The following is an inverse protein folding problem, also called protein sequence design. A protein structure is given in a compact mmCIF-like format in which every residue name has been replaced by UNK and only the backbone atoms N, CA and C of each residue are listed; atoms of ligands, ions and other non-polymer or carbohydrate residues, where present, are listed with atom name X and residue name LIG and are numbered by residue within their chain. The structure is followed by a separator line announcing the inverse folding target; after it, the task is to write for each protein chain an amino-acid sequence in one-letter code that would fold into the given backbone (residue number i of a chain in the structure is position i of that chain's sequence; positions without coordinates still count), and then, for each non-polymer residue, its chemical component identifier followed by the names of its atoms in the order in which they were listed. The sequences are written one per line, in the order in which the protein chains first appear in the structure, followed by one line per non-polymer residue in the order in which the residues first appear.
data_IF_848755570743
#
_entry.id   IF_848755570743
#
_cell.length_a   1.000
_cell.length_b   1.000
_cell.length_c   1.000
_cell.angle_alpha   90.00
_cell.angle_beta   90.00
_cell.angle_gamma   90.00
#
_symmetry.space_group_name_H-M   'P 1'
#
loop_
_entity.id
_entity.type
_entity.pdbx_description
1 polymer ?
#
# COMPACT_ATOMS: atom_id res chain seq x y z
N UNK A 1 -9.11 21.01 -2.73
CA UNK A 1 -10.79 20.78 -2.81
C UNK A 1 -11.35 21.12 -3.25
N UNK A 2 -12.68 20.88 -4.04
CA UNK A 2 -13.63 21.09 -5.11
C UNK A 2 -14.56 22.43 -4.36
N UNK A 3 -14.74 23.77 -4.79
CA UNK A 3 -15.24 24.61 -4.39
C UNK A 3 -16.75 23.96 -4.43
N UNK A 4 -18.08 24.07 -3.59
CA UNK A 4 -19.36 23.69 -3.47
C UNK A 4 -20.13 23.88 -5.45
N UNK A 5 -19.41 24.92 -5.95
CA UNK A 5 -19.91 25.15 -7.46
C UNK A 5 -19.02 24.27 -8.61
N UNK A 6 -18.06 23.57 -7.66
CA UNK A 6 -16.68 22.57 -8.83
C UNK A 6 -17.39 21.72 -9.09
N UNK A 7 -16.48 21.62 -10.47
CA UNK A 7 -16.61 20.28 -11.52
C UNK A 7 -15.73 19.60 -11.64
N UNK A 8 -15.54 18.47 -12.45
CA UNK A 8 -14.52 17.17 -12.57
C UNK A 8 -15.12 17.01 -13.81
N UNK A 9 -14.19 17.09 -14.97
CA UNK A 9 -14.37 16.42 -15.97
C UNK A 9 -13.53 15.75 -16.24
N UNK A 10 -13.84 14.32 -16.86
CA UNK A 10 -12.36 13.35 -16.86
C UNK A 10 -13.14 12.91 -18.20
N UNK A 11 -12.19 12.38 -19.54
CA UNK A 11 -12.18 12.19 -20.42
C UNK A 11 -11.35 10.12 -20.33
N UNK A 12 -12.05 9.64 -20.31
CA UNK A 12 -11.78 7.99 -20.22
C UNK A 12 -11.13 7.52 -21.77
N UNK A 13 -10.91 6.54 -21.84
CA UNK A 13 -10.45 5.71 -23.21
C UNK A 13 -11.83 4.54 -23.69
N UNK A 14 -12.17 4.26 -22.34
CA UNK A 14 -13.08 2.84 -22.69
C UNK A 14 -14.24 3.08 -22.19
N UNK A 15 -15.40 2.01 -22.10
CA UNK A 15 -16.51 2.22 -21.50
C UNK A 15 -16.35 1.59 -19.99
N UNK A 16 -15.30 0.78 -20.04
CA UNK A 16 -15.38 -0.52 -18.42
C UNK A 16 -14.20 0.93 -17.38
N UNK A 17 -13.13 1.92 -17.97
CA UNK A 17 -12.80 3.02 -17.13
C UNK A 17 -13.86 4.04 -16.98
N UNK A 18 -14.73 4.12 -17.67
CA UNK A 18 -15.66 5.21 -16.79
C UNK A 18 -16.87 4.18 -16.30
N UNK A 19 -17.25 3.47 -16.16
CA UNK A 19 -17.94 2.87 -15.17
C UNK A 19 -17.39 2.41 -13.82
N UNK A 20 -16.08 2.16 -13.86
CA UNK A 20 -15.53 2.23 -12.97
C UNK A 20 -15.31 3.62 -12.13
N UNK A 21 -15.04 4.84 -12.81
CA UNK A 21 -15.07 6.13 -12.49
C UNK A 21 -16.32 6.12 -11.60
N UNK A 22 -17.28 6.40 -12.43
CA UNK A 22 -19.03 6.02 -11.87
C UNK A 22 -19.14 5.78 -10.49
N UNK A 23 -18.81 4.21 -10.49
CA UNK A 23 -18.91 3.46 -9.11
C UNK A 23 -18.26 4.36 -8.85
N UNK A 24 -16.64 4.46 -8.78
CA UNK A 24 -15.72 5.35 -7.43
C UNK A 24 -16.70 6.29 -7.10
N UNK A 25 -17.03 7.38 -7.66
CA UNK A 25 -17.98 8.41 -7.76
C UNK A 25 -18.61 8.01 -6.78
N UNK A 26 -19.50 7.23 -7.01
CA UNK A 26 -21.22 7.33 -6.28
C UNK A 26 -20.27 6.53 -4.92
N UNK A 27 -19.60 6.19 -4.88
CA UNK A 27 -18.83 5.54 -3.21
C UNK A 27 -18.36 6.47 -2.64
N UNK A 28 -17.76 7.58 -3.51
CA UNK A 28 -17.25 8.54 -2.70
C UNK A 28 -18.57 9.58 -2.19
N UNK A 29 -19.62 9.48 -2.68
CA UNK A 29 -20.52 10.32 -3.00
C UNK A 29 -21.24 9.85 -1.40
N UNK A 30 -21.34 8.88 -1.55
CA UNK A 30 -21.98 8.35 -0.36
C UNK A 30 -21.22 8.24 1.05
N UNK A 31 -19.64 8.25 0.56
CA UNK A 31 -18.88 8.11 1.94
C UNK A 31 -18.96 10.09 2.52
N UNK A 32 -19.36 10.65 1.51
CA UNK A 32 -19.56 12.91 1.87
C UNK A 32 -21.55 12.56 2.18
N UNK A 33 -22.43 11.67 2.16
CA UNK A 33 -22.94 11.80 2.85
C UNK A 33 -24.50 11.77 1.69
N UNK A 34 -24.08 11.74 0.51
CA UNK A 34 -25.67 12.15 -0.47
C UNK A 34 -25.92 11.07 -0.99
N UNK A 35 -27.33 10.57 -0.87
CA UNK A 35 -27.99 9.64 -0.80
C UNK A 35 -28.17 9.31 -2.25
N UNK A 36 -28.29 8.07 -2.20
CA UNK A 36 -27.66 7.30 -3.75
C UNK A 36 -29.09 7.75 -4.75
N UNK A 37 -30.53 7.96 -3.86
CA UNK A 37 -31.73 8.62 -4.98
C UNK A 37 -31.49 9.86 -5.52
N UNK A 38 -30.45 10.86 -5.15
CA UNK A 38 -29.63 12.07 -5.59
C UNK A 38 -28.32 11.97 -6.77
N UNK A 39 -27.50 10.97 -6.25
CA UNK A 39 -26.61 10.72 -6.68
C UNK A 39 -26.28 10.73 -8.35
N UNK A 40 -27.22 10.03 -9.24
CA UNK A 40 -27.67 10.22 -10.33
C UNK A 40 -27.29 11.42 -11.17
N UNK A 41 -28.31 12.72 -10.06
CA UNK A 41 -28.35 13.90 -10.55
C UNK A 41 -26.75 14.48 -10.73
N UNK A 42 -25.76 13.91 -10.01
CA UNK A 42 -24.56 14.92 -10.01
C UNK A 42 -23.66 14.46 -11.57
N UNK A 43 -24.10 13.79 -12.29
CA UNK A 43 -23.23 13.07 -13.45
C UNK A 43 -23.91 13.69 -15.00
N UNK A 44 -23.06 13.90 -15.17
CA UNK A 44 -23.94 14.10 -16.88
C UNK A 44 -21.82 13.67 -17.99
N UNK A 45 -23.11 12.68 -19.13
CA UNK A 45 -21.67 11.96 -19.82
C UNK A 45 -22.15 11.99 -21.51
N UNK A 46 -21.28 12.61 -22.13
CA UNK A 46 -20.88 13.09 -23.66
C UNK A 46 -19.83 11.17 -24.12
N UNK A 47 -20.49 11.38 -24.84
CA UNK A 47 -20.21 10.04 -26.05
C UNK A 47 -19.63 8.57 -25.23
N UNK A 48 -19.93 7.45 -25.75
CA UNK A 48 -19.65 6.03 -24.89
C UNK A 48 -18.94 5.18 -25.16
N UNK A 49 -18.33 5.20 -27.25
CA UNK A 49 -17.87 4.25 -27.13
C UNK A 49 -16.06 4.66 -27.75
N UNK A 50 -15.61 4.99 -27.71
CA UNK A 50 -14.22 5.85 -27.69
C UNK A 50 -13.62 6.34 -27.25
N UNK A 51 -14.26 7.36 -26.78
CA UNK A 51 -13.35 8.59 -25.28
C UNK A 51 -14.66 9.20 -24.88
N UNK A 52 -15.40 8.36 -23.52
CA UNK A 52 -16.55 8.32 -22.94
C UNK A 52 -15.90 9.80 -22.11
N UNK A 53 -16.52 10.75 -21.99
CA UNK A 53 -16.52 12.00 -20.77
C UNK A 53 -17.66 12.14 -19.98
N UNK A 54 -16.80 12.25 -19.09
CA UNK A 54 -18.01 12.10 -17.31
C UNK A 54 -17.53 13.98 -16.77
N UNK A 55 -18.77 14.49 -16.80
CA UNK A 55 -18.69 15.53 -15.75
C UNK A 55 -19.48 15.07 -14.75
N UNK A 56 -18.77 15.06 -13.40
CA UNK A 56 -19.13 15.12 -12.40
C UNK A 56 -19.58 16.34 -11.59
N UNK A 57 -20.43 16.81 -11.00
CA UNK A 57 -20.64 17.68 -9.96
C UNK A 57 -20.91 17.63 -8.50
N UNK A 58 -19.97 18.21 -7.64
CA UNK A 58 -20.52 18.57 -6.35
C UNK A 58 -21.85 18.60 -5.68
N UNK A 59 -22.71 19.63 -6.17
CA UNK A 59 -23.92 19.85 -6.30
C UNK A 59 -24.31 19.24 -7.44
N UNK A 60 -25.87 18.95 -7.27
CA UNK A 60 -26.66 18.12 -8.49
C UNK A 60 -27.04 19.30 -9.33
N UNK A 61 -27.12 18.81 -10.39
CA UNK A 61 -27.27 19.76 -11.38
C UNK A 61 -29.09 20.25 -11.54
N UNK A 62 -29.25 21.70 -12.25
CA UNK A 62 -30.25 21.63 -12.08
C UNK A 62 -31.40 21.17 -12.96
N UNK A 63 -32.68 21.56 -12.96
CA UNK A 63 -33.35 21.46 -14.23
C UNK A 63 -33.42 22.33 -15.18
N UNK A 64 -33.09 23.50 -14.76
CA UNK A 64 -32.33 24.83 -16.12
C UNK A 64 -30.90 24.91 -16.27
N UNK A 65 -30.34 24.04 -15.84
CA UNK A 65 -28.79 23.59 -16.00
C UNK A 65 -28.95 22.24 -17.10
N UNK A 66 -29.84 21.33 -17.00
CA UNK A 66 -30.15 20.92 -17.94
C UNK A 66 -30.94 21.08 -19.04
N UNK A 67 -31.54 21.69 -19.04
CA UNK A 67 -33.16 22.23 -20.33
C UNK A 67 -31.45 23.62 -21.06
N UNK A 68 -30.67 24.23 -20.63
CA UNK A 68 -29.82 25.58 -21.00
C UNK A 68 -28.96 24.38 -22.16
N UNK A 69 -28.12 22.92 -21.59
CA UNK A 69 -27.57 22.50 -22.14
C UNK A 69 -27.71 21.58 -23.37
N UNK A 70 -29.36 21.20 -23.10
CA UNK A 70 -30.06 20.48 -24.26
C UNK A 70 -30.28 21.63 -25.35
N UNK A 71 -30.48 22.91 -25.02
CA UNK A 71 -30.31 23.85 -26.12
C UNK A 71 -29.06 24.37 -26.69
N UNK A 72 -28.07 24.23 -25.85
CA UNK A 72 -27.04 25.04 -26.46
C UNK A 72 -26.39 23.47 -27.65
N UNK A 73 -26.66 22.26 -27.01
CA UNK A 73 -26.52 21.15 -27.96
C UNK A 73 -27.08 21.07 -29.41
N UNK A 74 -28.45 21.67 -29.21
CA UNK A 74 -29.12 21.80 -30.97
C UNK A 74 -28.57 22.52 -31.52
N UNK A 75 -27.44 23.75 -31.08
CA UNK A 75 -26.87 24.64 -32.11
C UNK A 75 -25.56 24.28 -32.42
N UNK A 76 -25.35 22.93 -32.16
CA UNK A 76 -24.10 22.57 -32.27
C UNK A 76 -24.01 21.99 -33.53
N UNK A 77 -23.01 21.68 -34.20
CA UNK A 77 -22.52 21.12 -35.34
C UNK A 77 -22.69 19.61 -35.12
N UNK A 78 -23.20 18.94 -36.28
CA UNK A 78 -24.32 17.42 -35.67
C UNK A 78 -22.75 15.91 -35.76
N UNK A 79 -21.67 17.12 -36.11
CA UNK A 79 -20.61 16.22 -36.16
C UNK A 79 -19.81 16.13 -34.80
N UNK A 80 -20.01 16.74 -33.85
CA UNK A 80 -20.07 16.88 -32.50
C UNK A 80 -20.78 15.48 -31.67
N UNK A 81 -19.53 14.97 -30.70
CA UNK A 81 -20.35 13.59 -29.81
C UNK A 81 -21.54 13.60 -29.27
N UNK A 82 -22.45 12.83 -29.39
CA UNK A 82 -23.78 13.15 -28.94
C UNK A 82 -23.63 13.14 -27.56
N UNK A 83 -24.90 14.01 -26.85
CA UNK A 83 -24.55 13.38 -25.06
C UNK A 83 -25.38 11.89 -24.94
N UNK A 84 -24.72 11.29 -24.26
CA UNK A 84 -25.30 10.22 -24.11
C UNK A 84 -26.25 9.70 -22.43
N UNK A 85 -26.10 10.23 -21.39
CA UNK A 85 -26.77 10.85 -19.99
C UNK A 85 -26.84 11.96 -20.00
N UNK A 86 -27.50 12.47 -19.62
CA UNK A 86 -28.01 13.66 -18.97
C UNK A 86 -29.21 13.49 -17.64
N UNK A 87 -28.90 13.83 -16.75
CA UNK A 87 -30.41 13.85 -15.33
C UNK A 87 -31.10 14.23 -15.76
N UNK A 88 -32.77 13.63 -15.43
CA UNK A 88 -34.11 14.19 -15.19
C UNK A 88 -34.18 14.41 -17.19
N UNK A 89 -33.20 13.63 -17.97
CA UNK A 89 -33.87 13.34 -19.80
C UNK A 89 -34.49 12.00 -19.29
N UNK A 90 -35.26 11.55 -19.87
CA UNK A 90 -35.55 10.31 -19.53
C UNK A 90 -35.32 9.16 -21.03
N UNK A 91 -35.02 10.24 -22.28
CA UNK A 91 -35.39 9.56 -23.44
C UNK A 91 -34.08 8.68 -23.98
N UNK A 92 -33.48 7.90 -23.39
CA UNK A 92 -32.08 7.29 -23.78
C UNK A 92 -31.72 6.61 -23.70
N UNK A 93 -32.21 5.59 -24.02
CA UNK A 93 -31.61 3.86 -23.97
C UNK A 93 -30.31 3.57 -24.21
N UNK A 94 -29.41 3.58 -23.18
CA UNK A 94 -28.34 2.93 -23.12
C UNK A 94 -27.96 2.36 -21.85
N UNK A 95 -26.82 1.67 -21.75
CA UNK A 95 -26.45 0.31 -20.82
C UNK A 95 -26.06 1.40 -19.31
N UNK A 96 -25.32 2.69 -19.12
CA UNK A 96 -24.90 3.54 -18.46
C UNK A 96 -26.55 4.11 -17.75
N UNK A 97 -27.48 4.55 -18.98
CA UNK A 97 -28.85 4.94 -18.02
C UNK A 97 -29.54 3.76 -17.06
N UNK A 98 -29.35 3.03 -17.89
CA UNK A 98 -30.33 2.06 -17.09
C UNK A 98 -29.54 1.23 -15.71
N UNK A 99 -27.99 1.57 -16.01
CA UNK A 99 -26.71 1.48 -14.62
C UNK A 99 -27.33 2.80 -13.77
N UNK A 100 -27.13 3.68 -14.30
CA UNK A 100 -27.50 4.66 -13.20
C UNK A 100 -29.20 4.98 -12.34
N UNK A 101 -30.10 4.72 -13.47
CA UNK A 101 -31.71 4.56 -12.86
C UNK A 101 -31.60 3.22 -11.82
N UNK A 102 -31.16 2.09 -12.08
CA UNK A 102 -31.96 1.24 -11.59
C UNK A 102 -30.89 1.02 -10.08
N UNK A 103 -29.30 1.79 -10.10
CA UNK A 103 -28.50 2.26 -9.06
C UNK A 103 -28.56 3.19 -7.83
N UNK A 104 -30.13 3.99 -8.70
CA UNK A 104 -30.58 5.20 -7.52
C UNK A 104 -31.34 4.65 -6.86
N UNK A 105 -31.76 3.61 -6.89
CA UNK A 105 -32.93 2.60 -6.31
C UNK A 105 -32.85 2.47 -5.82
N UNK A 106 -31.57 1.45 -5.88
CA UNK A 106 -31.18 0.35 -4.67
C UNK A 106 -29.57 0.05 -4.38
N UNK A 107 -29.20 0.49 -3.19
CA UNK A 107 -28.05 0.23 -3.30
C UNK A 107 -27.36 -0.98 -3.63
N UNK A 108 -28.20 -2.32 -3.22
CA UNK A 108 -27.23 -3.62 -4.17
C UNK A 108 -27.14 -3.49 -5.24
N UNK A 109 -28.31 -2.93 -5.76
CA UNK A 109 -28.30 -2.63 -7.27
C UNK A 109 -26.62 -2.43 -7.85
N UNK A 110 -25.37 -1.71 -6.99
CA UNK A 110 -24.51 -1.51 -7.65
C UNK A 110 -23.63 -2.49 -7.26
N UNK A 111 -24.03 -3.31 -6.18
CA UNK A 111 -22.38 -3.80 -5.86
C UNK A 111 -23.12 -5.60 -6.81
N UNK A 112 -24.15 -6.03 -6.96
CA UNK A 112 -24.64 -7.07 -8.03
C UNK A 112 -24.06 -6.74 -9.01
N UNK A 113 -24.20 -5.28 -9.93
CA UNK A 113 -23.85 -4.68 -11.16
C UNK A 113 -21.89 -5.42 -11.14
N UNK A 114 -21.25 -4.65 -10.59
CA UNK A 114 -19.80 -5.19 -9.91
C UNK A 114 -19.15 -6.12 -10.37
N UNK A 115 -20.17 -7.31 -9.54
CA UNK A 115 -19.98 -8.58 -9.44
C UNK A 115 -20.30 -9.45 -11.01
N UNK A 116 -20.93 -8.71 -11.54
CA UNK A 116 -21.43 -9.18 -12.95
C UNK A 116 -20.97 -8.64 -14.08
N UNK A 117 -19.93 -7.88 -14.47
CA UNK A 117 -19.41 -7.01 -14.77
C UNK A 117 -18.01 -7.86 -15.15
N UNK A 118 -17.94 -7.77 -16.33
CA UNK A 118 -16.74 -8.64 -16.89
C UNK A 118 -14.98 -8.17 -16.37
N UNK A 119 -15.02 -6.75 -16.80
CA UNK A 119 -13.98 -6.35 -15.84
C UNK A 119 -14.57 -5.79 -14.01
N UNK A 120 -13.09 -5.80 -13.46
CA UNK A 120 -12.87 -5.03 -12.47
C UNK A 120 -13.33 -3.56 -12.00
N UNK A 121 -14.58 -3.34 -11.58
CA UNK A 121 -15.29 -1.95 -12.01
C UNK A 121 -15.30 -1.47 -10.55
N UNK A 122 -14.85 -2.44 -9.45
CA UNK A 122 -14.88 -2.18 -8.07
C UNK A 122 -14.42 -0.61 -7.40
N UNK A 123 -15.04 -0.04 -6.77
CA UNK A 123 -14.52 1.57 -6.53
C UNK A 123 -13.28 1.41 -6.08
N UNK A 124 -12.50 2.07 -6.60
CA UNK A 124 -11.15 2.95 -6.29
C UNK A 124 -11.06 3.58 -5.16
N UNK A 125 -9.97 3.37 -3.85
CA UNK A 125 -9.90 3.85 -2.65
C UNK A 125 -8.30 3.93 -3.15
N UNK A 126 -7.89 5.51 -1.78
CA UNK A 126 -7.04 5.65 -1.72
C UNK A 126 -5.94 4.86 -0.87
N UNK A 127 -6.43 3.26 0.16
CA UNK A 127 -6.03 2.36 0.63
C UNK A 127 -5.76 1.27 -0.60
N UNK A 128 -6.12 1.19 -1.76
CA UNK A 128 -6.14 0.82 -2.86
C UNK A 128 -6.18 1.28 -4.21
N UNK A 129 -5.18 2.08 -5.02
CA UNK A 129 -5.92 2.88 -5.63
C UNK A 129 -5.07 2.50 -7.33
N UNK A 130 -5.67 1.16 -7.21
CA UNK A 130 -5.48 0.55 -8.50
C UNK A 130 -6.23 0.82 -9.85
N UNK A 131 -6.59 1.93 -10.22
CA UNK A 131 -7.57 1.69 -11.12
C UNK A 131 -7.85 1.39 -12.84
N UNK A 132 -6.48 1.33 -13.11
CA UNK A 132 -6.10 0.25 -13.93
C UNK A 132 -5.93 -1.46 -13.70
N UNK A 133 -6.14 -1.92 -13.06
CA UNK A 133 -6.28 -3.34 -12.62
C UNK A 133 -7.73 -3.99 -13.18
N UNK A 134 -7.47 -4.46 -14.51
CA UNK A 134 -8.60 -4.47 -15.41
C UNK A 134 -9.28 -6.29 -14.67
N UNK A 135 -8.37 -6.99 -14.52
CA UNK A 135 -8.90 -8.40 -13.65
C UNK A 135 -9.48 -8.23 -12.10
N UNK A 136 -10.07 -9.10 -12.12
CA UNK A 136 -10.68 -9.16 -10.39
C UNK A 136 -9.61 -10.15 -10.28
N UNK A 137 -9.58 -9.74 -9.21
CA UNK A 137 -8.21 -10.48 -7.85
C UNK A 137 -7.12 -10.36 -8.27
N UNK A 138 -5.61 -11.23 -8.53
CA UNK A 138 -4.48 -11.37 -8.35
C UNK A 138 -4.59 -11.40 -10.02
N UNK A 139 -3.60 -10.52 -10.76
CA UNK A 139 -3.24 -10.75 -12.08
C UNK A 139 -2.59 -11.93 -12.41
N UNK A 140 -2.49 -12.87 -13.49
CA UNK A 140 -1.47 -14.24 -13.09
C UNK A 140 0.16 -13.91 -13.45
N UNK A 141 0.28 -12.74 -13.64
CA UNK A 141 1.71 -12.50 -13.69
C UNK A 141 2.34 -12.37 -13.19
N UNK A 142 1.55 -11.89 -11.42
CA UNK A 142 2.07 -11.52 -9.77
C UNK A 142 1.77 -13.10 -9.30
N UNK A 143 0.83 -13.47 -10.08
CA UNK A 143 1.64 -15.17 -9.10
C UNK A 143 2.36 -16.06 -9.74
N UNK A 144 2.73 -16.05 -10.86
CA UNK A 144 4.11 -16.98 -11.62
C UNK A 144 4.84 -16.41 -11.19
N UNK A 145 5.26 -14.66 -10.75
CA UNK A 145 6.29 -14.67 -10.36
C UNK A 145 6.49 -14.47 -9.02
N UNK A 146 5.43 -14.32 -8.03
CA UNK A 146 5.57 -15.28 -6.54
C UNK A 146 5.86 -16.80 -6.51
N UNK A 147 5.30 -17.73 -7.13
CA UNK A 147 5.60 -18.88 -7.19
C UNK A 147 6.98 -19.28 -7.85
N UNK A 148 7.24 -18.07 -8.62
CA UNK A 148 9.17 -18.41 -9.26
C UNK A 148 10.15 -18.07 -8.06
N UNK A 149 9.63 -16.85 -7.06
CA UNK A 149 10.55 -16.88 -5.92
C UNK A 149 10.64 -17.12 -4.96
N UNK A 150 9.18 -17.81 -4.48
CA UNK A 150 9.52 -19.23 -3.57
C UNK A 150 9.97 -20.34 -3.95
N UNK A 151 10.35 -20.72 -4.78
CA UNK A 151 10.67 -21.94 -4.96
C UNK A 151 12.14 -21.08 -5.18
N UNK A 152 12.56 -20.07 -5.29
CA UNK A 152 13.78 -19.59 -5.98
C UNK A 152 14.39 -19.30 -4.36
N UNK A 153 13.77 -18.89 -3.54
CA UNK A 153 13.73 -18.68 -1.89
C UNK A 153 13.60 -20.01 -0.95
N UNK A 154 13.13 -21.44 -1.41
CA UNK A 154 13.13 -22.96 -1.19
C UNK A 154 14.72 -22.78 -1.40
N UNK A 155 15.17 -22.89 -2.79
CA UNK A 155 16.80 -23.24 -2.80
C UNK A 155 17.72 -22.85 -2.35
N UNK A 156 17.72 -21.40 -1.82
CA UNK A 156 18.37 -20.63 -0.96
C UNK A 156 18.59 -21.21 0.60
N UNK A 157 17.36 -21.17 0.46
CA UNK A 157 17.34 -21.95 2.53
C UNK A 157 18.02 -23.20 2.61
N UNK A 158 17.09 -23.98 1.52
CA UNK A 158 17.48 -25.33 1.84
C UNK A 158 19.00 -26.12 1.49
N UNK A 159 19.30 -25.59 0.11
CA UNK A 159 20.82 -26.14 -0.37
C UNK A 159 21.78 -25.77 0.38
N UNK A 160 21.95 -24.88 1.43
CA UNK A 160 22.83 -24.66 2.15
C UNK A 160 22.72 -25.21 3.49
N UNK A 161 21.54 -25.91 3.81
CA UNK A 161 21.26 -26.36 4.69
C UNK A 161 21.83 -27.90 4.79
N UNK A 162 21.67 -28.36 3.79
CA UNK A 162 22.01 -29.52 3.07
C UNK A 162 23.33 -30.00 3.18
N UNK A 163 24.39 -28.96 2.42
CA UNK A 163 25.92 -29.05 2.37
C UNK A 163 26.60 -28.72 3.54
N UNK A 164 26.20 -27.97 4.33
CA UNK A 164 26.83 -27.45 5.53
C UNK A 164 26.13 -28.45 6.53
N UNK A 165 26.91 -29.11 7.44
CA UNK A 165 26.54 -30.18 8.41
C UNK A 165 25.78 -29.73 9.45
N UNK A 166 24.78 -29.18 9.12
CA UNK A 166 24.03 -28.02 10.08
C UNK A 166 23.03 -28.92 10.88
N UNK A 167 23.17 -29.89 10.74
CA UNK A 167 22.74 -31.29 11.52
C UNK A 167 22.91 -30.80 13.43
N UNK A 168 23.87 -30.77 13.83
CA UNK A 168 24.34 -30.44 15.27
C UNK A 168 24.21 -29.08 15.55
N UNK A 169 23.52 -27.99 14.50
CA UNK A 169 23.55 -27.37 15.41
C UNK A 169 21.78 -26.68 15.18
N UNK A 170 20.95 -27.58 14.56
CA UNK A 170 19.69 -27.27 14.35
C UNK A 170 18.71 -26.76 14.97
N UNK A 171 18.69 -26.38 16.44
CA UNK A 171 18.28 -25.96 17.54
C UNK A 171 18.87 -24.66 17.56
N UNK A 172 19.78 -24.53 17.29
CA UNK A 172 20.31 -23.18 17.70
C UNK A 172 20.76 -22.15 16.74
N UNK A 173 20.53 -22.74 15.22
CA UNK A 173 20.34 -22.09 14.39
C UNK A 173 18.58 -21.71 13.90
N UNK A 174 18.11 -22.24 14.04
CA UNK A 174 16.14 -22.08 14.00
C UNK A 174 15.94 -20.45 14.56
N UNK A 175 16.36 -20.46 15.62
CA UNK A 175 15.82 -18.55 16.09
C UNK A 175 15.94 -17.65 15.43
N UNK A 176 17.83 -17.62 14.73
CA UNK A 176 18.03 -16.31 13.93
C UNK A 176 17.84 -16.63 12.95
N UNK A 177 17.46 -18.01 12.27
CA UNK A 177 16.81 -17.66 10.76
C UNK A 177 15.48 -17.29 10.66
N UNK A 178 14.44 -17.76 11.53
CA UNK A 178 13.46 -16.46 11.72
C UNK A 178 13.73 -15.51 11.94
N UNK A 179 13.88 -14.97 12.77
CA UNK A 179 14.38 -13.45 12.84
C UNK A 179 15.18 -13.00 11.71
N UNK A 180 16.03 -13.22 10.55
CA UNK A 180 16.94 -13.17 10.01
C UNK A 180 15.11 -13.18 8.24
N UNK A 181 14.55 -13.76 8.24
CA UNK A 181 13.03 -13.97 7.53
C UNK A 181 12.16 -13.07 7.92
N UNK A 182 12.05 -12.38 9.02
CA UNK A 182 10.77 -11.57 9.27
C UNK A 182 11.44 -10.17 9.28
N UNK A 183 12.42 -9.89 9.24
CA UNK A 183 13.18 -8.66 9.76
C UNK A 183 13.11 -8.19 8.07
N UNK A 184 14.04 -9.35 7.04
CA UNK A 184 14.32 -9.45 5.75
C UNK A 184 12.88 -8.81 5.11
N UNK A 185 11.91 -9.93 5.01
CA UNK A 185 10.69 -10.05 4.47
C UNK A 185 9.97 -8.64 5.46
N UNK A 186 9.80 -8.55 6.88
CA UNK A 186 8.69 -7.18 7.14
C UNK A 186 9.25 -5.92 6.55
N UNK A 187 10.50 -5.64 6.79
CA UNK A 187 11.39 -4.48 6.14
C UNK A 187 10.81 -4.04 4.55
N UNK A 188 11.10 -4.94 3.99
CA UNK A 188 10.22 -4.58 2.43
C UNK A 188 9.10 -4.31 2.42
N UNK A 189 8.29 -5.13 3.52
CA UNK A 189 6.80 -4.70 3.16
C UNK A 189 6.33 -3.61 3.79
N UNK A 190 6.89 -2.77 4.70
CA UNK A 190 6.38 -1.86 5.21
C UNK A 190 6.99 -0.80 4.56
N UNK A 191 8.49 -0.63 3.61
CA UNK A 191 8.92 0.38 3.18
C UNK A 191 8.18 0.16 1.78
N UNK A 192 7.60 -1.15 1.16
CA UNK A 192 6.40 -0.93 -0.21
C UNK A 192 5.36 -0.55 0.40
N UNK A 193 5.20 -0.66 1.15
CA UNK A 193 3.66 0.00 1.74
C UNK A 193 3.35 1.29 1.60
N UNK A 194 4.43 2.30 2.47
CA UNK A 194 4.84 3.06 2.95
C UNK A 194 5.05 3.88 1.32
N UNK A 195 5.63 3.02 0.70
CA UNK A 195 6.50 4.37 -0.97
C UNK A 195 5.04 4.72 -1.50
N UNK A 196 4.03 3.60 -1.42
CA UNK A 196 2.83 3.33 -2.50
C UNK A 196 1.87 4.68 -2.05
N UNK A 197 1.68 4.44 -0.37
CA UNK A 197 1.26 5.90 0.46
C UNK A 197 1.78 7.40 -0.35
N UNK A 198 3.23 7.38 -0.17
CA UNK A 198 3.86 8.70 -0.68
C UNK A 198 3.44 9.25 -1.94
N UNK A 199 3.49 8.44 -2.78
CA UNK A 199 3.14 8.11 -4.07
C UNK A 199 1.35 9.24 -4.10
N UNK A 200 0.46 8.79 -3.62
CA UNK A 200 -0.66 9.21 -3.37
C UNK A 200 -0.47 10.87 -2.82
N UNK A 201 0.19 10.72 -1.88
CA UNK A 201 0.16 12.45 -0.98
C UNK A 201 1.24 13.22 -1.62
N UNK A 202 2.35 13.05 -2.33
CA UNK A 202 3.33 13.51 -3.01
C UNK A 202 3.64 13.83 -5.06
N UNK A 203 2.37 12.86 -5.09
CA UNK A 203 2.02 13.06 -6.59
C UNK A 203 2.87 12.31 -7.98
N UNK A 204 4.34 11.93 -6.97
CA UNK A 204 5.27 12.12 -7.96
C UNK A 204 5.49 10.88 -7.65
N UNK A 205 6.06 10.08 -8.35
CA UNK A 205 6.93 8.31 -7.93
C UNK A 205 8.52 8.34 -7.72
N UNK A 206 8.91 9.32 -8.81
CA UNK A 206 10.33 9.73 -8.51
C UNK A 206 10.47 11.03 -6.92
N UNK A 207 9.73 11.46 -6.81
CA UNK A 207 10.14 11.90 -6.22
C UNK A 207 9.70 11.53 -3.98
N UNK A 208 8.51 10.67 -4.61
CA UNK A 208 8.25 9.82 -3.24
C UNK A 208 9.25 8.72 -3.30
N UNK A 209 9.91 8.17 -4.21
CA UNK A 209 10.73 7.18 -4.06
C UNK A 209 12.27 7.75 -3.79
N UNK A 210 12.67 9.07 -3.74
CA UNK A 210 14.07 9.21 -3.58
C UNK A 210 13.22 9.88 -1.43
N UNK A 211 12.20 10.42 -1.77
CA UNK A 211 12.08 11.05 -0.55
C UNK A 211 12.36 9.54 0.49
N UNK A 212 11.95 8.70 0.62
CA UNK A 212 11.65 7.58 0.99
C UNK A 212 12.70 6.28 1.32
N UNK A 213 13.50 6.47 0.07
CA UNK A 213 15.11 5.78 0.47
C UNK A 213 15.31 6.80 1.38
N UNK A 214 16.30 8.19 1.22
CA UNK A 214 16.83 8.94 1.68
C UNK A 214 16.82 8.95 2.97
N UNK A 215 15.35 9.04 3.59
CA UNK A 215 14.63 9.08 4.76
C UNK A 215 15.05 7.67 5.37
N UNK A 216 14.83 6.14 5.26
CA UNK A 216 14.89 5.32 5.18
C UNK A 216 16.55 4.98 5.50
N UNK A 217 17.45 5.29 4.70
CA UNK A 217 19.08 4.96 4.47
C UNK A 217 19.65 5.61 5.34
N UNK A 218 19.16 7.46 5.86
CA UNK A 218 20.07 8.00 6.14
C UNK A 218 19.50 7.78 8.23
N UNK A 219 18.21 7.59 8.09
CA UNK A 219 18.03 6.95 9.32
C UNK A 219 18.23 5.79 9.89
N UNK A 220 18.19 4.75 8.95
CA UNK A 220 18.79 3.32 9.58
C UNK A 220 20.42 3.53 9.46
N UNK A 221 21.36 3.90 8.77
CA UNK A 221 22.64 4.60 8.74
C UNK A 221 22.77 5.41 10.16
N UNK A 222 22.49 5.89 10.80
CA UNK A 222 22.12 6.56 12.38
C UNK A 222 22.28 5.31 13.35
N UNK A 223 20.40 4.63 13.02
CA UNK A 223 20.13 3.53 14.09
C UNK A 223 21.33 2.34 14.03
N UNK A 224 21.68 1.99 13.03
CA UNK A 224 23.03 0.56 12.53
C UNK A 224 24.03 1.26 13.66
N UNK A 225 24.49 2.59 13.45
CA UNK A 225 25.77 3.20 14.40
C UNK A 225 25.33 3.46 15.76
N UNK A 226 24.27 3.69 16.14
CA UNK A 226 24.27 4.05 17.70
C UNK A 226 22.65 3.25 18.66
N UNK A 227 22.60 2.23 17.50
CA UNK A 227 21.67 1.31 18.05
C UNK A 227 22.72 0.12 18.35
N UNK A 228 23.88 -0.06 18.65
CA UNK A 228 24.70 -0.67 19.71
C UNK A 228 25.06 -0.63 20.30
N UNK A 229 24.93 1.22 21.82
CA UNK A 229 24.80 1.51 22.44
C UNK A 229 23.91 0.88 23.34
N UNK A 230 22.45 1.01 22.56
CA UNK A 230 21.38 0.67 23.49
C UNK A 230 21.59 -1.04 23.84
N UNK A 231 21.06 -1.24 25.50
CA UNK A 231 21.26 -2.07 25.96
C UNK A 231 22.35 -3.13 25.46
N UNK A 232 24.12 -2.50 25.12
CA UNK A 232 25.26 -3.28 24.80
C UNK A 232 25.46 -4.39 25.75
N UNK A 233 25.17 -5.05 26.45
CA UNK A 233 25.25 -6.52 26.94
C UNK A 233 24.08 -7.01 27.02
N UNK A 234 23.19 -6.92 26.00
CA UNK A 234 21.75 -7.86 26.19
C UNK A 234 21.51 -7.18 24.94
N UNK A 235 22.18 -8.06 23.75
CA UNK A 235 21.35 -8.25 21.87
C UNK A 235 20.06 -8.84 21.99
N UNK A 236 19.21 -9.72 23.06
CA UNK A 236 18.37 -9.99 23.02
C UNK A 236 16.96 -9.18 23.70
N UNK A 237 17.74 -8.61 24.37
CA UNK A 237 16.89 -6.72 25.54
C UNK A 237 16.48 -6.25 24.48
N UNK A 238 17.75 -6.02 23.10
CA UNK A 238 17.92 -4.48 22.53
C UNK A 238 16.94 -5.09 21.25
N UNK A 239 17.04 -6.69 20.63
CA UNK A 239 16.12 -6.60 19.75
C UNK A 239 14.54 -6.82 20.15
N UNK A 240 14.58 -7.13 21.00
CA UNK A 240 12.89 -7.68 21.87
C UNK A 240 12.73 -5.86 21.92
N UNK A 241 13.18 -5.01 22.48
CA UNK A 241 12.86 -3.42 22.58
C UNK A 241 12.26 -2.65 21.49
N UNK A 242 13.52 -2.85 20.28
CA UNK A 242 13.60 -2.35 19.15
C UNK A 242 12.12 -2.96 18.46
N UNK A 243 12.31 -4.17 18.50
CA UNK A 243 11.26 -4.63 17.54
C UNK A 243 9.70 -4.28 18.03
N UNK A 244 9.74 -4.18 19.06
CA UNK A 244 8.10 -3.52 19.81
C UNK A 244 7.87 -1.87 19.56
N UNK A 245 9.30 -1.41 19.78
CA UNK A 245 9.09 0.35 19.18
C UNK A 245 8.89 0.46 17.65
N UNK A 246 9.60 -0.45 16.57
CA UNK A 246 9.22 -0.49 15.25
C UNK A 246 7.48 -0.80 15.02
N UNK A 247 6.73 -1.51 16.03
CA UNK A 247 4.94 -1.91 15.98
C UNK A 247 5.12 -1.05 16.34
N UNK A 248 5.02 -0.15 17.57
CA UNK A 248 4.26 0.80 18.34
C UNK A 248 4.36 2.63 17.35
N UNK A 249 5.41 2.55 17.14
CA UNK A 249 5.82 3.62 16.05
C UNK A 249 5.61 3.31 14.85
N UNK A 250 5.02 2.58 13.86
CA UNK A 250 4.68 2.17 12.64
C UNK A 250 2.96 2.21 12.93
N UNK A 251 2.81 1.65 14.33
CA UNK A 251 1.15 1.88 14.59
C UNK A 251 1.03 3.68 14.46
N UNK A 252 1.85 4.39 15.13
CA UNK A 252 1.44 5.57 15.24
C UNK A 252 1.68 6.42 14.06
N UNK A 253 2.56 6.37 12.87
CA UNK A 253 3.00 6.65 11.93
C UNK A 253 1.81 6.25 11.19
N UNK A 254 1.03 5.29 11.00
CA UNK A 254 0.11 4.66 10.06
C UNK A 254 -1.12 5.01 10.47
N UNK A 255 -1.26 5.49 11.73
CA UNK A 255 -3.05 5.76 12.13
C UNK A 255 -2.59 7.65 12.04
N UNK A 256 -2.11 8.09 12.90
CA UNK A 256 -1.63 9.58 12.88
C UNK A 256 -1.52 10.06 11.67
N UNK A 257 -0.25 10.06 10.69
CA UNK A 257 0.03 10.89 9.99
C UNK A 257 -0.62 10.81 8.45
N UNK A 258 -1.56 10.25 8.32
CA UNK A 258 -2.42 10.51 7.75
C UNK A 258 -3.38 12.07 7.74
N UNK A 259 -3.62 12.22 8.82
CA UNK A 259 -4.58 13.60 9.31
C UNK A 259 -3.13 14.42 9.33
N UNK A 260 -2.27 14.38 9.72
CA UNK A 260 -1.22 15.49 9.79
C UNK A 260 -1.11 15.80 8.26
N UNK A 261 -0.53 15.02 7.31
CA UNK A 261 -0.39 15.07 6.25
C UNK A 261 -1.33 15.52 4.68
N UNK A 262 -2.65 15.15 5.52
CA UNK A 262 -4.13 16.30 5.01
C UNK A 262 -4.07 17.59 4.93
N UNK A 263 -3.70 18.00 6.67
CA UNK A 263 -3.48 19.77 6.62
C UNK A 263 -2.00 19.86 5.96
N UNK A 264 -1.32 19.16 5.86
CA UNK A 264 -0.34 19.71 4.98
C UNK A 264 -0.25 19.92 3.31
N UNK A 265 -1.10 19.53 2.84
CA UNK A 265 -1.66 19.23 1.26
C UNK A 265 -2.12 20.82 0.82
N UNK A 266 -1.82 21.81 1.53
CA UNK A 266 -2.19 23.41 1.50
C UNK A 266 -0.46 23.49 0.90
N UNK A 267 0.55 23.15 1.27
CA UNK A 267 1.66 23.51 0.96
C UNK A 267 2.27 23.10 -0.10
N UNK A 268 3.47 23.46 -0.53
CA UNK A 268 4.11 23.38 -1.66
C UNK A 268 5.17 22.45 -1.44
N UNK A 269 5.10 21.26 -2.88
CA UNK A 269 5.61 20.01 -2.43
C UNK A 269 7.30 20.13 -1.85
N UNK A 270 7.73 21.40 -1.97
CA UNK A 270 8.94 20.91 -1.00
C UNK A 270 8.70 21.08 0.41
N UNK A 271 8.04 21.54 1.23
CA UNK A 271 7.36 21.41 2.14
C UNK A 271 7.10 20.25 2.98
N UNK A 272 6.09 19.44 1.61
CA UNK A 272 5.78 18.07 2.10
C UNK A 272 6.56 17.47 2.04
N UNK A 273 7.17 17.42 1.08
CA UNK A 273 8.90 16.58 1.26
C UNK A 273 9.53 16.67 1.98
N UNK A 274 9.96 17.81 2.89
CA UNK A 274 10.69 17.83 3.61
C UNK A 274 9.84 17.28 5.34
N UNK A 275 9.00 17.57 5.13
CA UNK A 275 8.12 17.27 6.04
C UNK A 275 7.66 15.55 5.89
N UNK A 276 7.52 15.04 4.78
CA UNK A 276 7.69 13.37 4.93
C UNK A 276 8.99 12.89 5.14
N UNK A 277 10.16 13.56 4.80
CA UNK A 277 11.22 13.33 5.29
C UNK A 277 12.15 12.78 6.73
N UNK A 278 11.20 13.88 7.20
CA UNK A 278 11.55 14.24 9.00
C UNK A 278 10.85 13.24 9.86
N UNK A 279 9.53 12.94 9.34
CA UNK A 279 8.44 11.96 9.57
C UNK A 279 8.63 10.51 9.83
N UNK A 280 9.75 10.12 8.96
CA UNK A 280 10.14 8.46 8.26
C UNK A 280 11.54 8.70 8.78
N UNK A 281 12.23 9.41 9.19
CA UNK A 281 13.63 9.50 9.90
C UNK A 281 13.61 8.36 10.72
N UNK A 282 12.83 8.66 12.40
CA UNK A 282 12.75 8.15 13.23
C UNK A 282 12.48 6.57 13.46
N UNK A 283 11.29 6.43 12.33
CA UNK A 283 11.29 4.77 12.12
C UNK A 283 12.37 4.15 10.81
N UNK A 284 13.03 4.98 9.93
CA UNK A 284 14.06 4.68 9.58
C UNK A 284 15.75 4.12 11.05
N UNK A 285 15.53 4.85 11.64
CA UNK A 285 16.36 4.98 12.79
C UNK A 285 16.12 3.90 13.45
N UNK A 286 14.96 3.32 13.68
CA UNK A 286 14.18 1.52 14.21
C UNK A 286 14.72 0.73 13.78
N UNK A 287 14.26 1.02 12.07
CA UNK A 287 14.73 -0.23 11.26
C UNK A 287 16.24 -0.47 11.17
N UNK A 288 17.01 0.60 11.24
CA UNK A 288 17.90 0.66 10.97
C UNK A 288 19.06 -0.64 12.34
N UNK A 289 18.21 -0.81 13.67
CA UNK A 289 18.80 -1.36 14.60
C UNK A 289 19.28 -2.86 14.40
N UNK A 290 17.83 -3.92 13.90
CA UNK A 290 18.05 -5.09 14.13
C UNK A 290 19.15 -5.73 13.01
N UNK A 291 19.57 -5.14 12.22
CA UNK A 291 20.37 -6.29 11.01
C UNK A 291 21.36 -6.48 11.39
N UNK A 292 22.13 -5.39 12.02
CA UNK A 292 23.43 -5.52 13.17
C UNK A 292 23.45 -5.77 14.11
N UNK A 293 22.47 -6.04 14.57
CA UNK A 293 21.83 -6.45 16.11
C UNK A 293 22.28 -8.74 15.88
N UNK A 294 21.39 -8.98 15.14
CA UNK A 294 21.45 -10.31 15.00
C UNK A 294 22.83 -10.48 14.14
N UNK A 295 23.68 -9.64 13.63
CA UNK A 295 24.64 -10.22 12.98
C UNK A 295 26.22 -10.51 14.06
N UNK A 296 25.49 -9.59 15.47
CA UNK A 296 26.25 -9.53 16.56
C UNK A 296 25.98 -10.68 17.11
N UNK A 297 24.63 -11.07 17.31
CA UNK A 297 24.31 -11.93 18.25
C UNK A 297 24.75 -13.66 17.56
N UNK A 298 25.05 -13.50 16.31
CA UNK A 298 25.70 -14.56 15.58
C UNK A 298 27.13 -14.60 15.91
N UNK A 299 27.66 -13.48 16.51
CA UNK A 299 29.56 -13.63 16.56
C UNK A 299 29.38 -13.94 17.97
N UNK A 300 28.52 -13.48 18.96
CA UNK A 300 28.33 -13.97 20.65
C UNK A 300 28.37 -15.50 20.59
N UNK A 301 27.69 -16.49 19.67
CA UNK A 301 27.32 -17.72 19.78
C UNK A 301 28.42 -18.49 19.12
N UNK A 302 29.54 -17.98 18.52
CA UNK A 302 30.83 -18.71 17.89
C UNK A 302 29.90 -19.16 16.38
N UNK A 303 29.37 -18.05 16.21
CA UNK A 303 28.05 -19.11 14.60
C UNK A 303 28.09 -18.08 13.49
N UNK A 304 29.58 -17.78 13.49
CA UNK A 304 30.57 -16.70 12.54
C UNK A 304 30.14 -17.04 10.91
N UNK A 305 30.35 -18.24 11.09
CA UNK A 305 30.33 -19.10 9.53
C UNK A 305 28.63 -19.20 8.79
N UNK A 306 27.80 -18.98 9.78
CA UNK A 306 26.72 -18.57 8.87
C UNK A 306 26.09 -17.37 8.95
N UNK A 307 27.31 -16.37 9.23
CA UNK A 307 26.60 -15.10 8.69
C UNK A 307 26.37 -14.61 7.07
N UNK A 308 26.90 -15.06 6.41
CA UNK A 308 27.25 -14.91 4.53
C UNK A 308 25.47 -15.80 4.22
N UNK A 309 25.04 -16.68 4.55
CA UNK A 309 23.86 -17.34 4.27
C UNK A 309 22.45 -16.80 5.01
N UNK A 310 23.20 -16.30 6.25
CA UNK A 310 22.00 -15.18 7.03
C UNK A 310 21.77 -13.91 6.31
N UNK A 311 22.88 -13.35 5.54
CA UNK A 311 22.44 -12.39 4.67
C UNK A 311 22.34 -12.56 3.79
N UNK A 312 22.24 -13.79 2.93
CA UNK A 312 21.36 -14.18 1.82
C UNK A 312 19.73 -14.25 2.05
N UNK A 313 20.07 -14.97 3.17
CA UNK A 313 18.30 -15.40 3.46
C UNK A 313 17.46 -14.35 3.19
N UNK A 314 18.26 -12.80 4.41
CA UNK A 314 17.51 -11.71 4.12
C UNK A 314 17.26 -11.06 2.78
N UNK A 315 18.55 -10.99 1.86
CA UNK A 315 18.05 -10.68 0.85
C UNK A 315 16.75 -11.14 -0.36
N UNK A 316 17.20 -12.97 0.06
CA UNK A 316 16.10 -13.35 -0.16
C UNK A 316 14.55 -13.21 0.29
N UNK A 317 14.37 -13.01 1.34
CA UNK A 317 12.70 -12.60 1.54
C UNK A 317 12.71 -11.50 1.63
N UNK A 318 13.39 -10.49 1.29
CA UNK A 318 13.35 -9.11 1.02
C UNK A 318 13.08 -8.87 -0.52
N UNK A 319 13.21 -9.91 -1.31
CA UNK A 319 12.52 -9.71 -2.42
C UNK A 319 10.85 -10.58 -2.64
N UNK A 320 11.46 -11.86 -1.62
CA UNK A 320 9.59 -12.17 -1.48
C UNK A 320 8.56 -11.49 -0.64
N UNK A 321 9.19 -10.38 0.07
CA UNK A 321 8.64 -9.31 1.01
C UNK A 321 8.08 -7.96 -0.18
N UNK A 322 9.01 -7.74 -1.13
CA UNK A 322 8.19 -6.58 -1.90
C UNK A 322 7.63 -6.77 -2.93
N UNK A 323 7.11 -8.37 -3.46
CA UNK A 323 5.94 -8.76 -4.06
C UNK A 323 5.17 -9.53 -3.51
N UNK A 324 5.02 -9.90 -1.90
CA UNK A 324 4.05 -10.06 -1.21
C UNK A 324 2.81 -8.87 -0.55
N UNK A 325 4.39 -7.83 -0.35
CA UNK A 325 3.42 -5.91 -0.55
C UNK A 325 2.68 -5.68 -1.39
N UNK A 326 2.98 -6.14 -2.62
CA UNK A 326 2.10 -5.54 -3.83
C UNK A 326 0.84 -6.49 -4.07
N UNK A 327 1.46 -7.63 -3.75
CA UNK A 327 0.16 -8.51 -3.72
C UNK A 327 -1.29 -8.50 -2.61
N UNK A 328 -0.61 -8.27 -1.46
CA UNK A 328 -1.78 -7.73 -0.26
C UNK A 328 -2.29 -6.48 -0.45
N UNK A 329 -1.73 -5.48 -0.95
CA UNK A 329 -1.68 -4.33 -1.50
C UNK A 329 -2.95 -3.78 -2.78
N UNK A 330 -2.89 -5.10 -3.49
CA UNK A 330 -4.02 -5.22 -4.71
C UNK A 330 -5.26 -5.86 -3.86
N UNK A 331 -5.16 -6.63 -3.40
CA UNK A 331 -6.12 -7.58 -2.17
C UNK A 331 -7.11 -6.71 -1.07
N UNK A 332 -6.08 -6.41 0.03
CA UNK A 332 -6.70 -5.80 0.76
C UNK A 332 -6.66 -4.53 1.17
N UNK A 333 -5.67 -3.72 0.48
CA UNK A 333 -4.98 -2.64 0.27
C UNK A 333 -3.59 -2.07 1.13
N UNK A 334 -3.01 -1.09 1.30
CA UNK A 334 -2.02 -0.51 1.75
C UNK A 334 -1.75 -0.75 3.33
N UNK A 335 -2.91 -0.50 3.98
CA UNK A 335 -2.67 -1.11 5.45
C UNK A 335 -3.05 -2.34 6.01
N UNK A 336 -3.45 -2.50 5.63
CA UNK A 336 -3.72 -4.28 5.85
C UNK A 336 -1.78 -4.68 5.60
N UNK A 337 -1.51 -4.80 4.09
CA UNK A 337 -0.22 -4.89 4.06
C UNK A 337 0.89 -3.93 4.96
N UNK A 338 0.53 -2.82 5.40
CA UNK A 338 1.95 -2.40 6.06
C UNK A 338 1.91 -3.09 7.57
N UNK A 339 0.48 -3.54 8.11
CA UNK A 339 0.11 -4.06 9.42
C UNK A 339 0.88 -5.52 9.07
N UNK A 340 0.88 -6.39 8.08
CA UNK A 340 1.27 -7.70 7.89
C UNK A 340 2.95 -7.42 7.82
N UNK A 341 3.25 -6.21 7.48
CA UNK A 341 5.33 -5.78 7.86
C UNK A 341 5.35 -5.59 9.47
N UNK A 342 4.16 -5.19 9.73
CA UNK A 342 4.79 -5.17 11.51
C UNK A 342 4.44 -6.26 12.35
N UNK A 343 3.43 -7.10 11.91
CA UNK A 343 3.39 -8.23 12.54
C UNK A 343 4.70 -9.23 12.35
N UNK A 344 5.62 -8.98 11.14
CA UNK A 344 6.91 -9.68 11.09
C UNK A 344 7.29 -9.19 12.62
N UNK A 345 8.06 -7.80 12.87
CA UNK A 345 8.77 -7.75 13.77
C UNK A 345 7.41 -7.80 15.52
N UNK A 346 6.49 -7.99 15.45
CA UNK A 346 5.88 -8.60 16.31
C UNK A 346 6.62 -10.04 16.65
N UNK A 347 6.16 -10.65 15.94
CA UNK A 347 6.82 -12.33 15.95
C UNK A 347 8.16 -12.23 16.25
N UNK A 348 8.71 -11.29 15.61
CA UNK A 348 10.30 -11.21 16.56
C UNK A 348 10.32 -11.18 17.83
N UNK A 349 9.60 -10.09 18.34
CA UNK A 349 9.62 -9.35 20.06
C UNK A 349 8.79 -11.15 20.36
N UNK A 350 7.70 -11.79 20.03
CA UNK A 350 7.70 -13.12 20.64
C UNK A 350 8.37 -14.31 20.56
N UNK A 351 9.02 -13.86 19.75
CA UNK A 351 9.96 -15.62 19.65
C UNK A 351 11.26 -15.47 21.04
N UNK A 352 11.46 -14.34 20.70
CA UNK A 352 12.40 -13.72 21.29
C UNK A 352 12.10 -13.74 22.82
N UNK A 353 10.87 -13.16 23.10
CA UNK A 353 10.16 -12.99 24.48
C UNK A 353 10.00 -14.70 25.19
N UNK A 354 9.41 -15.87 24.26
CA UNK A 354 9.31 -17.10 24.84
C UNK A 354 10.48 -17.87 25.07
N UNK A 355 11.57 -17.53 24.45
CA UNK A 355 12.05 -18.74 23.78
C UNK A 355 13.87 -18.25 25.21
N UNK A 356 13.44 -18.65 26.27
CA UNK A 356 15.05 -18.51 26.95
C UNK A 356 16.21 -18.91 26.81
N UNK A 357 16.84 -18.19 26.35
CA UNK A 357 18.48 -18.25 26.18
C UNK A 357 19.00 -18.65 27.08
N UNK A 358 20.07 -19.35 27.16
CA UNK A 358 21.32 -19.55 28.23
C UNK A 358 22.06 -18.52 27.29
N UNK A 359 22.45 -17.53 28.57
CA UNK A 359 23.14 -16.46 28.26
C UNK A 359 24.60 -17.44 28.52
N UNK A 360 25.08 -17.89 27.48
CA UNK A 360 26.64 -18.06 27.66
C UNK A 360 27.27 -16.58 28.14
N UNK A 361 27.75 -16.82 29.48
CA UNK A 361 27.76 -15.12 30.18
C UNK A 361 29.67 -15.50 29.50
N UNK A 362 29.96 -14.62 28.77
CA UNK A 362 31.58 -14.17 28.41
C UNK A 362 31.92 -14.53 29.56
N UNK A 363 33.51 -15.71 29.60
CA UNK A 363 34.31 -15.77 30.45
C UNK A 363 35.42 -14.61 30.46
N UNK A 364 34.83 -13.23 30.90
CA UNK A 364 35.96 -12.20 31.01
C UNK A 364 36.18 -11.83 32.59
N UNK A 365 37.74 -12.24 32.81
CA UNK A 365 38.43 -12.23 33.85
C UNK A 365 38.32 -13.27 34.35
N UNK A 366 39.69 -14.00 34.44
CA UNK A 366 40.69 -15.06 34.93
C UNK A 366 41.64 -14.31 34.07
N UNK A 367 42.19 -13.16 34.49
CA UNK A 367 43.65 -12.85 34.95
C UNK A 367 43.95 -11.54 35.07
#
# INVERSE_FOLDING_TARGET
MLTPEGSLIFAVHNKWELMRLIVTAISAFEGIGIDSKDVQNHFAILKADYAPTVVIKKKAFTKDEITHWQNVMKTMPTDLPPITYLPYSRDKIGQINQFLTKTSQNKEAVQKYIEQYEFDISPCKDDSPYFYKIKKGVPDDYLWLLSGIIAFNFIIVVLPSRLKNVKKDRRTITLPLTIFICIGAGFMILEVSLFQKLILYLGSPTVSLSILLSSLLIGMGIGSFWGRKIFEDNLKKRLQIVSILIVITGIIFFILYPYILTELLVYSLTFRSLACFLMILPFGFLLGIPFPSCIQMLKQQNMERYIPWMYGINGAMSVLGSVLSVILSMIFGFTPAFFAGLFLYLVVFILLHSISFPIIKSKSKIK
#
